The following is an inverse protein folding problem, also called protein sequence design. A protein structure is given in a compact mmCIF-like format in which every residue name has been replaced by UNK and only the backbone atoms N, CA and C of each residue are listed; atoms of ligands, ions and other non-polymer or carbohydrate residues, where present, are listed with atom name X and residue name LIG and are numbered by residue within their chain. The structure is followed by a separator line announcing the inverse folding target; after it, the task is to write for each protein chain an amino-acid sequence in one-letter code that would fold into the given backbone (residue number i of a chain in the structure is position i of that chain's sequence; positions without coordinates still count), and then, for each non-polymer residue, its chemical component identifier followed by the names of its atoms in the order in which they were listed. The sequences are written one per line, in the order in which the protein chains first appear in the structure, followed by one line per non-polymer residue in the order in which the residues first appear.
data_IF_787020327609
#
_entry.id   IF_787020327609
#
_cell.length_a   1.000
_cell.length_b   1.000
_cell.length_c   1.000
_cell.angle_alpha   90.00
_cell.angle_beta   90.00
_cell.angle_gamma   90.00
#
_symmetry.space_group_name_H-M   'P 1'
#
loop_
_entity.id
_entity.type
_entity.pdbx_description
1 polymer ?
#
# COMPACT_ATOMS: atom_id res chain seq x y z
N UNK A 1 -15.44 13.54 11.81
CA UNK A 1 -15.99 12.94 9.89
C UNK A 1 -15.31 14.25 9.35
N UNK A 2 -15.70 15.50 9.59
CA UNK A 2 -14.92 16.38 8.28
C UNK A 2 -13.64 16.70 8.33
N UNK A 3 -12.78 15.87 8.99
CA UNK A 3 -11.19 15.94 9.14
C UNK A 3 -10.62 15.27 8.77
N UNK A 4 -11.83 13.77 8.77
CA UNK A 4 -11.12 12.45 8.50
C UNK A 4 -11.20 12.88 6.57
N UNK A 5 -12.54 13.21 6.07
CA UNK A 5 -12.72 13.56 4.65
C UNK A 5 -11.79 14.28 4.26
N UNK A 6 -11.42 15.30 4.79
CA UNK A 6 -9.96 16.12 4.45
C UNK A 6 -8.83 15.76 4.16
N UNK A 7 -8.63 14.88 5.44
CA UNK A 7 -7.25 13.91 5.59
C UNK A 7 -7.21 12.72 4.21
N UNK A 8 -7.79 12.05 4.07
CA UNK A 8 -8.19 11.28 3.10
C UNK A 8 -8.15 12.16 1.77
N UNK A 9 -9.04 12.95 1.26
CA UNK A 9 -8.99 13.73 0.38
C UNK A 9 -7.01 14.78 -0.22
N UNK A 10 -6.48 15.04 0.90
CA UNK A 10 -4.84 15.08 0.67
C UNK A 10 -4.30 14.21 0.31
N UNK A 11 -4.80 13.20 1.17
CA UNK A 11 -3.35 11.84 0.85
C UNK A 11 -4.10 11.17 -0.21
N UNK A 12 -4.95 11.27 -1.24
CA UNK A 12 -4.94 10.99 -2.39
C UNK A 12 -4.61 12.10 -3.65
N UNK A 13 -4.44 13.10 -2.97
CA UNK A 13 -4.37 14.20 -3.58
C UNK A 13 -2.55 14.46 -3.66
N UNK A 14 -2.21 14.17 -2.52
CA UNK A 14 -0.33 14.50 -2.32
C UNK A 14 0.30 13.54 -2.19
N UNK A 15 -0.10 12.09 -2.29
CA UNK A 15 0.59 11.04 -2.40
C UNK A 15 0.56 10.52 -4.19
N UNK A 16 1.68 11.22 -4.61
CA UNK A 16 1.78 11.63 -6.05
C UNK A 16 1.12 10.35 -6.81
N UNK A 17 0.13 10.93 -7.61
CA UNK A 17 -0.29 9.96 -8.37
C UNK A 17 1.00 10.36 -9.32
N UNK A 18 2.50 10.08 -10.03
CA UNK A 18 3.01 10.36 -11.21
C UNK A 18 2.26 9.95 -12.22
N UNK A 19 1.53 10.67 -13.04
CA UNK A 19 1.02 10.26 -14.27
C UNK A 19 2.41 11.01 -14.87
N UNK A 20 3.33 9.70 -15.33
CA UNK A 20 4.04 10.11 -16.09
C UNK A 20 3.60 10.20 -17.72
N UNK A 21 4.04 11.57 -17.73
CA UNK A 21 3.53 12.29 -18.94
C UNK A 21 4.33 12.60 -19.66
N UNK A 22 5.38 11.99 -20.05
CA UNK A 22 6.73 12.04 -21.28
C UNK A 22 7.04 10.71 -21.82
N UNK A 23 6.83 10.39 -22.28
CA UNK A 23 7.33 9.64 -23.87
C UNK A 23 6.45 8.93 -25.05
N UNK A 24 6.07 9.73 -25.60
CA UNK A 24 5.01 9.04 -27.20
C UNK A 24 5.43 8.27 -27.73
N UNK A 25 7.36 8.33 -27.35
CA UNK A 25 8.02 7.10 -28.81
C UNK A 25 8.76 6.15 -28.39
N UNK A 26 8.79 5.22 -27.35
CA UNK A 26 9.44 4.16 -26.90
C UNK A 26 8.65 2.96 -26.31
N UNK A 27 7.51 2.83 -26.73
CA UNK A 27 6.11 1.35 -25.75
C UNK A 27 6.92 0.49 -25.39
N UNK A 28 8.48 0.39 -24.67
CA UNK A 28 9.04 -0.38 -23.98
C UNK A 28 7.72 -0.23 -22.80
N UNK A 29 7.03 -1.47 -22.85
CA UNK A 29 5.88 -1.87 -22.01
C UNK A 29 6.45 -1.99 -20.54
N UNK A 30 5.87 -0.48 -19.78
CA UNK A 30 6.53 -0.48 -18.59
C UNK A 30 5.21 -1.21 -18.13
N UNK A 31 5.27 -2.29 -17.50
CA UNK A 31 4.85 -3.33 -16.36
C UNK A 31 4.29 -2.17 -14.88
N UNK A 32 3.64 -2.11 -14.65
CA UNK A 32 3.40 -1.53 -13.20
C UNK A 32 3.23 -2.63 -12.79
N UNK A 33 4.31 -2.60 -11.80
CA UNK A 33 4.82 -3.64 -10.50
C UNK A 33 3.77 -3.33 -9.31
N UNK A 34 2.92 -4.17 -8.78
CA UNK A 34 2.32 -3.50 -7.45
C UNK A 34 1.76 -5.02 -6.74
N UNK A 35 1.13 -5.34 -5.72
CA UNK A 35 0.99 -6.35 -4.80
C UNK A 35 -0.19 -5.55 -3.73
N UNK A 36 -0.75 -6.78 -3.00
CA UNK A 36 -1.38 -6.39 -1.83
C UNK A 36 -1.31 -7.54 -0.74
N UNK A 37 -2.02 -7.03 0.41
CA UNK A 37 -1.69 -8.03 1.25
C UNK A 37 -3.47 -8.36 1.74
N UNK A 38 -3.65 -9.28 2.13
CA UNK A 38 -5.17 -10.00 2.84
C UNK A 38 -5.10 -10.17 4.23
N UNK A 39 -5.80 -9.65 4.70
CA UNK A 39 -5.48 -10.30 6.41
C UNK A 39 -6.39 -11.01 6.82
N UNK A 40 -6.75 -12.39 6.83
CA UNK A 40 -7.65 -13.23 7.35
C UNK A 40 -7.00 -13.70 8.81
N UNK A 41 -7.51 -12.56 9.82
CA UNK A 41 -7.63 -12.82 10.95
C UNK A 41 -5.92 -12.04 11.05
N UNK A 42 -5.37 -12.65 11.87
CA UNK A 42 -4.18 -12.04 12.68
C UNK A 42 -3.32 -12.61 11.36
N UNK A 43 -3.66 -13.18 10.28
CA UNK A 43 -2.43 -14.19 9.71
C UNK A 43 -2.33 -13.36 8.52
N UNK A 44 -1.53 -12.57 7.92
CA UNK A 44 -1.84 -11.69 6.34
C UNK A 44 -1.35 -13.10 5.22
N UNK A 45 -2.08 -12.73 3.94
CA UNK A 45 -1.61 -13.07 3.07
C UNK A 45 -1.10 -12.23 1.89
N UNK A 46 -0.04 -12.27 1.51
CA UNK A 46 0.32 -11.35 1.10
C UNK A 46 0.93 -11.63 -0.32
N UNK A 47 0.93 -11.21 -1.69
CA UNK A 47 0.92 -11.23 -2.84
C UNK A 47 1.65 -10.68 -3.11
N UNK A 48 2.09 -10.11 -4.47
CA UNK A 48 3.11 -9.13 -5.38
C UNK A 48 3.55 -9.59 -6.35
N UNK A 49 3.77 -8.69 -7.58
CA UNK A 49 4.00 -8.89 -9.09
C UNK A 49 5.83 -9.49 -9.30
N UNK A 50 6.29 -9.28 -7.65
CA UNK A 50 7.78 -9.59 -7.90
C UNK A 50 8.05 -9.84 -6.15
N UNK A 51 8.70 -10.50 -6.09
CA UNK A 51 9.51 -11.04 -4.51
C UNK A 51 9.93 -9.88 -3.25
N UNK A 52 10.19 -8.56 -4.23
CA UNK A 52 10.73 -7.76 -3.35
C UNK A 52 9.72 -6.70 -2.99
N UNK A 53 8.51 -6.73 -3.95
CA UNK A 53 7.41 -5.94 -3.38
C UNK A 53 6.58 -6.50 -2.45
N UNK A 54 6.54 -7.84 -2.46
CA UNK A 54 5.97 -9.22 -1.36
C UNK A 54 6.96 -8.99 -0.17
N UNK A 55 8.08 -8.95 -0.12
CA UNK A 55 8.83 -8.76 1.09
C UNK A 55 8.48 -7.54 2.02
N UNK A 56 8.18 -6.19 0.86
CA UNK A 56 8.07 -5.22 1.53
C UNK A 56 6.46 -5.02 1.96
N UNK A 57 5.86 -5.54 1.05
CA UNK A 57 4.43 -5.77 1.59
C UNK A 57 4.08 -6.49 3.21
N UNK A 58 5.07 -7.45 3.27
CA UNK A 58 5.29 -8.46 4.42
C UNK A 58 5.56 -7.82 5.37
N UNK A 59 6.20 -6.93 5.68
CA UNK A 59 6.94 -6.39 6.77
C UNK A 59 6.01 -4.86 6.92
N UNK A 60 5.19 -4.52 6.05
CA UNK A 60 4.10 -3.57 6.77
C UNK A 60 2.83 -4.28 7.16
N UNK A 61 2.85 -5.78 6.68
CA UNK A 61 1.35 -6.36 7.49
C UNK A 61 1.76 -6.55 8.77
N UNK A 62 3.11 -6.88 8.53
CA UNK A 62 3.56 -7.45 10.25
C UNK A 62 3.33 -6.32 11.28
N UNK A 63 3.84 -5.21 11.00
CA UNK A 63 3.86 -3.80 11.59
C UNK A 63 2.36 -3.30 11.89
N UNK A 64 1.64 -3.54 10.43
CA UNK A 64 0.63 -3.37 11.62
C UNK A 64 -0.64 -4.22 11.79
N UNK A 65 -0.27 -5.36 12.31
CA UNK A 65 -0.45 -6.59 12.66
C UNK A 65 -0.10 -5.91 14.13
N UNK A 66 1.08 -5.98 14.66
CA UNK A 66 1.79 -5.68 16.16
C UNK A 66 1.27 -4.00 16.66
N UNK A 67 1.17 -3.20 15.75
CA UNK A 67 0.17 -2.36 16.27
C UNK A 67 -1.32 -2.56 16.83
N UNK A 68 -1.79 -3.18 15.85
CA UNK A 68 -3.35 -3.89 15.63
C UNK A 68 -3.59 -4.05 17.62
N UNK A 69 -2.31 -4.72 17.34
CA UNK A 69 -2.44 -6.19 18.55
C UNK A 69 -2.31 -5.14 20.26
N UNK A 70 -1.21 -3.98 19.94
CA UNK A 70 -0.90 -3.18 20.83
C UNK A 70 -1.76 -2.18 21.33
N UNK A 71 -2.85 -1.70 20.22
CA UNK A 71 -3.95 -0.96 20.10
C UNK A 71 -5.08 -1.42 21.02
N UNK A 72 -5.11 -3.13 20.45
CA UNK A 72 -5.93 -3.72 21.51
C UNK A 72 -5.96 -4.21 22.83
N UNK A 73 -4.91 -4.32 23.25
CA UNK A 73 -4.18 -5.05 24.14
C UNK A 73 -4.56 -3.78 25.15
N UNK A 74 -3.71 -2.30 25.15
CA UNK A 74 -4.05 -1.57 25.66
C UNK A 74 -4.99 -0.70 26.25
N UNK A 75 -6.32 -1.30 25.52
CA UNK A 75 -7.53 -0.63 25.76
C UNK A 75 -8.07 -1.81 26.55
#
# INVERSE_FOLDING_TARGET
MIFLFVSILFFIFGFGVKYDKDEVINREKTSVKGGGVILVGPIPIVFGSNWKIALVLMFVAIVLIIVTFLVLLDV
#
